data_IF_818085738032
#
_entry.id   IF_818085738032
#
_cell.length_a   1.000
_cell.length_b   1.000
_cell.length_c   1.000
_cell.angle_alpha   90.00
_cell.angle_beta   90.00
_cell.angle_gamma   90.00
#
_symmetry.space_group_name_H-M   'P 1'
#
loop_
_entity.id
_entity.type
_entity.pdbx_description
1 polymer ?
#
# COMPACT_ATOMS: atom_id res chain seq x y z
N UNK A 1 -28.86 -8.13 7.82
CA UNK A 1 -28.35 -7.50 6.82
C UNK A 1 -27.13 -7.86 8.04
N UNK A 2 -26.28 -8.16 6.98
CA UNK A 2 -25.07 -8.40 8.29
C UNK A 2 -24.14 -7.51 8.72
N UNK A 3 -24.17 -7.09 9.70
CA UNK A 3 -23.28 -6.16 11.02
C UNK A 3 -21.76 -7.04 10.28
N UNK A 4 -20.53 -5.85 9.56
CA UNK A 4 -19.74 -6.17 9.60
C UNK A 4 -18.86 -5.26 10.63
N UNK A 5 -18.78 -6.89 11.89
CA UNK A 5 -17.59 -6.71 12.81
C UNK A 5 -16.41 -5.65 12.61
N UNK A 6 -16.79 -4.06 13.20
CA UNK A 6 -15.59 -3.40 13.01
C UNK A 6 -14.29 -3.43 13.32
N UNK A 7 -13.85 -4.59 14.34
CA UNK A 7 -12.80 -4.41 15.55
C UNK A 7 -11.58 -5.48 14.45
N UNK A 8 -11.89 -6.52 13.77
CA UNK A 8 -10.76 -7.01 12.96
C UNK A 8 -10.30 -6.37 11.80
N UNK A 9 -9.23 -5.64 11.53
CA UNK A 9 -8.66 -5.61 10.37
C UNK A 9 -8.35 -6.75 10.05
N UNK A 10 -9.00 -6.68 8.98
CA UNK A 10 -9.36 -8.32 7.98
C UNK A 10 -7.98 -7.53 7.23
N UNK A 11 -7.50 -8.57 6.98
CA UNK A 11 -5.64 -8.96 6.21
C UNK A 11 -6.41 -8.45 4.99
N UNK A 12 -6.26 -7.37 4.53
CA UNK A 12 -6.18 -7.19 3.07
C UNK A 12 -5.12 -7.26 2.03
N UNK A 13 -5.17 -7.96 1.52
CA UNK A 13 -4.24 -7.90 0.47
C UNK A 13 -4.02 -6.93 -0.58
N UNK A 14 -2.74 -6.70 -0.97
CA UNK A 14 -2.55 -5.61 -1.34
C UNK A 14 -2.72 -5.86 -3.15
N UNK A 15 -3.37 -5.09 -3.74
CA UNK A 15 -3.79 -5.30 -4.94
C UNK A 15 -2.62 -4.90 -5.98
N UNK A 16 -3.12 -4.76 -7.32
CA UNK A 16 -2.03 -4.41 -8.23
C UNK A 16 -2.33 -2.92 -8.86
N UNK A 17 -3.53 -2.51 -8.36
CA UNK A 17 -3.65 -0.94 -8.70
C UNK A 17 -3.42 -0.07 -7.16
N UNK A 18 -3.35 -0.72 -6.01
CA UNK A 18 -3.24 0.10 -4.76
C UNK A 18 -1.34 -0.08 -4.93
N UNK A 19 -0.64 -1.36 -5.66
CA UNK A 19 0.86 -1.00 -6.21
C UNK A 19 1.57 -0.28 -7.14
N UNK A 20 0.22 -0.01 -8.03
CA UNK A 20 0.85 1.01 -8.76
C UNK A 20 0.49 2.60 -8.16
N UNK A 21 -0.56 3.21 -7.88
CA UNK A 21 -0.81 4.11 -7.00
C UNK A 21 0.08 4.41 -6.24
N UNK A 22 0.50 3.33 -5.24
CA UNK A 22 1.49 3.65 -4.22
C UNK A 22 3.31 4.05 -5.19
N UNK A 23 3.52 3.42 -6.23
CA UNK A 23 4.63 3.77 -6.88
C UNK A 23 4.83 5.20 -7.70
N UNK A 24 3.17 5.53 -8.07
CA UNK A 24 2.67 6.85 -8.76
C UNK A 24 2.88 7.54 -7.93
N UNK A 25 2.25 7.69 -7.03
CA UNK A 25 2.33 8.75 -6.09
C UNK A 25 3.84 9.17 -5.22
N UNK A 26 4.25 8.10 -5.12
CA UNK A 26 5.74 8.09 -4.56
C UNK A 26 7.03 8.85 -5.65
N UNK A 27 6.44 8.16 -7.18
CA UNK A 27 7.33 9.27 -8.06
C UNK A 27 6.86 10.45 -8.55
N UNK A 28 6.04 10.42 -7.61
CA UNK A 28 5.12 12.06 -7.52
C UNK A 28 6.12 13.28 -6.23
N UNK A 29 6.91 11.98 -5.69
CA UNK A 29 7.45 12.87 -4.41
C UNK A 29 6.19 12.96 -2.80
N UNK A 30 5.33 12.22 -3.05
CA UNK A 30 4.37 12.17 -1.89
C UNK A 30 4.76 11.16 -0.60
N UNK A 31 4.48 11.75 0.36
CA UNK A 31 5.22 11.25 1.49
C UNK A 31 4.51 9.73 1.90
N UNK A 32 4.97 8.73 2.27
CA UNK A 32 4.60 7.58 2.82
C UNK A 32 2.95 7.83 3.37
N UNK A 33 2.74 8.18 4.70
CA UNK A 33 1.91 9.19 5.67
C UNK A 33 1.10 9.68 5.01
N UNK A 34 0.67 10.14 3.43
CA UNK A 34 0.19 10.64 2.99
C UNK A 34 -0.56 9.74 2.34
N UNK A 35 0.14 8.81 1.45
CA UNK A 35 -0.45 7.50 0.68
C UNK A 35 -1.10 6.42 1.58
N UNK A 36 -0.86 6.44 3.15
CA UNK A 36 -1.11 5.82 3.70
C UNK A 36 -2.81 6.12 3.99
N UNK A 37 -2.75 7.78 3.99
CA UNK A 37 -4.46 8.17 4.37
C UNK A 37 -5.13 7.92 2.85
N UNK A 38 -4.68 8.14 1.97
CA UNK A 38 -5.25 7.60 0.90
C UNK A 38 -5.73 6.64 0.52
N UNK A 39 -4.56 5.66 1.31
CA UNK A 39 -5.21 3.88 1.12
C UNK A 39 -5.83 3.36 1.70
N UNK A 40 -5.73 3.86 3.29
CA UNK A 40 -6.29 3.77 4.22
C UNK A 40 -5.79 2.61 4.77
N UNK A 41 -4.84 2.91 4.61
CA UNK A 41 -3.51 1.73 5.24
C UNK A 41 -2.53 2.49 6.46
N UNK A 42 -1.85 1.47 7.36
CA UNK A 42 -0.32 2.33 7.81
C UNK A 42 0.46 2.58 6.94
N UNK A 43 1.22 3.78 7.35
CA UNK A 43 2.27 3.94 6.93
C UNK A 43 3.02 3.20 6.82
N UNK A 44 3.76 2.16 8.33
CA UNK A 44 4.65 1.29 7.92
C UNK A 44 4.11 0.28 7.13
N UNK A 45 3.05 -0.46 6.47
CA UNK A 45 2.51 -0.96 5.78
C UNK A 45 2.65 -0.68 4.22
N UNK A 46 2.69 0.43 4.30
CA UNK A 46 2.96 1.11 2.66
C UNK A 46 4.01 1.08 2.35
N UNK A 47 5.26 1.90 3.29
CA UNK A 47 6.64 1.43 3.52
C UNK A 47 7.18 -0.10 3.26
N UNK A 48 6.65 -0.89 3.95
CA UNK A 48 6.87 -2.54 3.82
C UNK A 48 6.57 -2.79 1.90
N UNK A 49 5.43 -2.65 1.85
CA UNK A 49 5.21 -2.70 0.64
C UNK A 49 5.81 -2.11 -0.63
N UNK A 50 6.12 -0.99 -0.52
CA UNK A 50 7.05 0.30 -1.45
C UNK A 50 8.48 -0.51 -1.90
N UNK A 51 9.00 -1.19 -0.76
CA UNK A 51 10.83 -1.72 -0.39
C UNK A 51 10.36 -2.71 -1.47
N UNK A 52 9.49 -4.16 -0.73
CA UNK A 52 9.13 -5.19 -1.69
C UNK A 52 8.78 -5.08 -3.23
N UNK A 53 8.20 -4.24 -3.75
CA UNK A 53 8.13 -4.36 -5.30
C UNK A 53 9.00 -3.28 -5.71
N UNK A 54 10.08 -1.91 -4.97
CA UNK A 54 11.39 -1.80 -5.55
C UNK A 54 12.37 -2.99 -5.99
N UNK A 55 11.83 -3.86 -4.74
CA UNK A 55 13.67 -4.66 -5.03
C UNK A 55 13.11 -6.17 -5.99
N UNK A 56 11.32 -6.58 -6.12
CA UNK A 56 11.32 -7.61 -7.01
C UNK A 56 11.24 -6.67 -8.51
N UNK A 57 11.15 -5.47 -8.88
CA UNK A 57 11.71 -5.01 -10.07
C UNK A 57 12.87 -4.86 -10.28
N UNK A 58 14.15 -4.88 -9.32
CA UNK A 58 15.27 -4.91 -9.57
C UNK A 58 15.80 -6.29 -9.93
N UNK A 59 15.06 -7.15 -9.43
CA UNK A 59 15.42 -8.54 -9.23
C UNK A 59 15.47 -9.27 -11.49
N UNK A 60 14.81 -8.46 -12.00
CA UNK A 60 14.36 -8.78 -13.44
C UNK A 60 15.12 -7.69 -14.56
N UNK A 61 16.55 -7.48 -13.96
CA UNK A 61 17.78 -6.74 -15.16
C UNK A 61 18.05 -7.73 -15.00
#
# INVERSE_FOLDING_TARGET
>A
MQEIDLNKRAYRHWTTLEDRKLMDLRNQGVRFREIAKQLNRTPISVEKRFRKIEKTKFDQE
#
